data_IF_078350670634
#
_entry.id   IF_078350670634
#
_cell.length_a   1.000
_cell.length_b   1.000
_cell.length_c   1.000
_cell.angle_alpha   90.00
_cell.angle_beta   90.00
_cell.angle_gamma   90.00
#
_symmetry.space_group_name_H-M   'P 1'
#
loop_
_entity.id
_entity.type
_entity.pdbx_description
1 polymer ?
#
# COMPACT_ATOMS: atom_id res chain seq x y z
N UNK A 1 0.45 -3.69 -18.45
CA UNK A 1 -1.25 -3.94 -18.69
C UNK A 1 -2.05 -3.72 -17.28
N UNK A 2 -2.96 -3.19 -17.39
CA UNK A 2 -3.88 -2.63 -16.29
C UNK A 2 -4.47 -4.06 -15.40
N UNK A 3 -4.68 -3.84 -14.27
CA UNK A 3 -5.25 -5.05 -13.19
C UNK A 3 -6.70 -5.20 -13.43
N UNK A 4 -6.72 -6.33 -13.79
CA UNK A 4 -8.43 -6.78 -14.44
C UNK A 4 -9.43 -6.97 -12.98
N UNK A 5 -10.47 -6.00 -13.26
CA UNK A 5 -11.62 -5.92 -11.79
C UNK A 5 -11.91 -6.64 -11.15
N UNK A 6 -12.06 -8.15 -11.97
CA UNK A 6 -12.71 -9.44 -11.64
C UNK A 6 -11.36 -10.00 -10.41
N UNK A 7 -10.14 -9.63 -9.81
CA UNK A 7 -9.33 -9.98 -9.62
C UNK A 7 -8.64 -9.02 -8.03
N UNK A 8 -9.77 -8.79 -7.26
CA UNK A 8 -9.80 -7.28 -6.38
C UNK A 8 -7.80 -7.13 -5.68
N UNK A 9 -7.53 -6.26 -5.70
CA UNK A 9 -6.29 -6.09 -4.80
C UNK A 9 -6.74 -6.17 -3.86
N UNK A 10 -5.85 -7.03 -3.14
CA UNK A 10 -5.97 -7.24 -1.65
C UNK A 10 -4.36 -6.63 -0.78
N UNK A 11 -4.84 -5.81 0.27
CA UNK A 11 -3.69 -5.55 1.09
C UNK A 11 -3.98 -4.01 2.21
N UNK A 12 -2.73 -3.79 2.50
CA UNK A 12 -2.54 -2.52 2.68
C UNK A 12 -1.89 -1.71 2.55
N UNK A 13 -2.17 -0.62 2.32
CA UNK A 13 -1.72 1.07 1.53
C UNK A 13 -1.06 1.84 2.89
N UNK A 14 0.31 1.84 3.03
CA UNK A 14 0.91 2.49 3.94
C UNK A 14 1.06 3.46 3.86
N UNK A 15 0.55 4.84 4.43
CA UNK A 15 0.14 6.16 3.84
C UNK A 15 1.52 7.03 4.96
N UNK A 16 2.42 7.71 4.73
CA UNK A 16 3.19 8.56 5.28
C UNK A 16 2.60 9.85 5.09
N UNK A 17 3.28 11.09 6.10
CA UNK A 17 2.75 12.11 5.73
C UNK A 17 3.10 13.33 7.19
N UNK A 18 3.27 14.57 7.20
CA UNK A 18 3.49 15.18 8.03
C UNK A 18 2.52 16.13 8.36
N UNK A 19 1.56 16.07 7.50
CA UNK A 19 0.07 16.80 7.28
C UNK A 19 -1.11 16.06 7.75
N UNK A 20 -1.57 15.83 8.82
CA UNK A 20 -2.04 15.05 9.36
C UNK A 20 -3.56 15.06 8.39
N UNK A 21 -4.30 16.16 8.07
CA UNK A 21 -5.68 16.37 7.98
C UNK A 21 -5.39 16.31 6.15
N UNK A 22 -3.93 16.55 5.63
CA UNK A 22 -4.03 15.58 3.94
C UNK A 22 -3.56 14.51 4.37
N UNK A 23 -2.79 13.36 5.24
CA UNK A 23 -2.83 11.91 5.65
C UNK A 23 -4.27 11.68 5.91
N UNK A 24 -4.89 12.22 6.44
CA UNK A 24 -6.55 11.80 6.63
C UNK A 24 -7.27 11.29 5.75
N UNK A 25 -7.23 12.01 4.67
CA UNK A 25 -7.93 12.71 3.48
C UNK A 25 -7.53 11.17 2.98
N UNK A 26 -6.13 10.63 2.50
CA UNK A 26 -5.16 9.94 1.46
C UNK A 26 -6.17 8.94 2.14
N UNK A 27 -6.03 8.10 3.51
CA UNK A 27 -6.43 7.08 3.84
C UNK A 27 -7.74 7.21 3.90
N UNK A 28 -8.86 8.06 3.82
CA UNK A 28 -10.21 7.92 3.48
C UNK A 28 -10.46 7.29 2.17
N UNK A 29 -9.61 8.16 1.00
CA UNK A 29 -9.70 7.61 -0.06
C UNK A 29 -9.27 5.95 -0.45
N UNK A 30 -8.14 5.71 0.24
CA UNK A 30 -7.42 4.04 0.37
C UNK A 30 -8.75 3.49 1.00
N UNK A 31 -9.25 3.39 1.61
CA UNK A 31 -10.60 3.15 2.72
C UNK A 31 -11.55 3.07 1.13
N UNK A 32 -12.11 3.71 0.45
CA UNK A 32 -13.19 3.49 -0.88
C UNK A 32 -12.26 2.49 -1.81
N UNK A 33 -11.53 1.41 -1.58
CA UNK A 33 -11.32 0.68 -2.42
C UNK A 33 -11.38 -0.65 -1.85
N UNK A 34 -12.58 -1.70 -2.42
CA UNK A 34 -12.89 -3.11 -1.85
C UNK A 34 -11.65 -3.73 -1.50
N UNK A 35 -11.51 -4.41 -0.04
CA UNK A 35 -10.43 -5.43 0.63
C UNK A 35 -8.70 -4.78 0.64
N UNK A 36 -8.78 -3.44 0.55
CA UNK A 36 -7.72 -2.34 0.60
C UNK A 36 -7.95 -1.92 2.02
N UNK A 37 -6.75 -1.23 2.70
CA UNK A 37 -6.67 -0.50 3.83
C UNK A 37 -5.81 0.45 4.29
N UNK A 38 -6.20 1.38 4.75
CA UNK A 38 -5.18 2.34 5.15
C UNK A 38 -4.70 2.26 6.07
N UNK A 39 -3.28 2.28 6.24
CA UNK A 39 -2.40 2.12 7.83
C UNK A 39 -1.74 3.40 7.49
N UNK A 40 -1.41 4.14 9.07
CA UNK A 40 -0.66 5.31 9.11
C UNK A 40 0.76 4.75 9.21
N UNK A 41 1.63 5.27 8.03
CA UNK A 41 3.14 4.97 8.10
C UNK A 41 4.35 5.95 9.07
N UNK A 42 2.68 6.82 9.68
CA UNK A 42 3.83 7.64 10.59
C UNK A 42 3.93 9.17 9.63
N UNK A 43 5.23 10.14 10.38
CA UNK A 43 5.46 10.49 9.43
C UNK A 43 6.40 10.69 8.19
N UNK A 44 6.12 11.93 6.99
CA UNK A 44 7.46 11.22 5.82
C UNK A 44 8.43 10.95 5.59
N UNK A 45 9.43 11.10 6.86
CA UNK A 45 10.85 10.61 7.20
C UNK A 45 10.39 8.95 6.47
N UNK A 46 9.24 8.30 6.71
CA UNK A 46 9.19 6.78 6.79
C UNK A 46 8.92 6.89 5.59
N UNK A 47 8.74 7.48 4.70
CA UNK A 47 8.52 7.17 2.76
C UNK A 47 9.51 6.46 2.40
N UNK A 48 10.91 6.80 2.81
CA UNK A 48 12.14 6.05 2.34
C UNK A 48 11.65 4.23 2.43
N UNK A 49 11.24 3.75 3.72
CA UNK A 49 10.70 2.18 3.39
C UNK A 49 9.54 1.72 2.59
N UNK A 50 8.49 2.44 2.54
CA UNK A 50 7.39 2.04 1.59
C UNK A 50 7.87 2.07 0.36
N UNK A 51 9.00 3.50 -0.43
CA UNK A 51 9.70 3.31 -1.30
C UNK A 51 10.44 2.00 -2.01
N UNK A 52 11.31 1.77 -0.82
CA UNK A 52 12.40 0.23 -0.77
C UNK A 52 11.44 -0.90 -1.09
N UNK A 53 10.33 -0.96 -0.16
CA UNK A 53 9.74 -2.09 -0.19
C UNK A 53 9.40 -2.83 -1.67
N UNK A 54 8.77 -1.55 -2.34
CA UNK A 54 8.23 -1.41 -3.57
C UNK A 54 9.28 -2.48 -4.63
N UNK A 55 10.50 -1.85 -4.67
CA UNK A 55 11.56 -2.70 -5.22
C UNK A 55 11.93 -4.01 -5.24
N UNK A 56 11.44 -4.33 -3.58
CA UNK A 56 11.37 -5.74 -2.91
C UNK A 56 10.08 -6.71 -3.69
N UNK A 57 8.61 -6.13 -3.92
CA UNK A 57 7.70 -6.89 -4.34
C UNK A 57 7.60 -6.86 -6.25
N UNK A 58 8.91 -5.91 -6.77
CA UNK A 58 9.19 -6.20 -7.71
C UNK A 58 9.53 -7.21 -8.06
N UNK A 59 10.72 -7.50 -7.39
CA UNK A 59 11.64 -8.36 -7.48
C UNK A 59 11.08 -9.87 -7.15
N UNK A 60 9.97 -10.15 -6.58
CA UNK A 60 8.93 -11.17 -5.85
C UNK A 60 8.33 -11.45 -7.19
N UNK A 61 7.66 -10.71 -7.59
CA UNK A 61 6.69 -10.74 -8.77
C UNK A 61 7.41 -11.25 -9.95
N UNK A 62 8.72 -10.82 -10.18
CA UNK A 62 9.43 -11.88 -11.34
C UNK A 62 9.79 -13.17 -10.79
N UNK A 63 10.13 -13.60 -9.81
CA UNK A 63 10.74 -14.99 -9.35
C UNK A 63 9.11 -15.36 -9.05
N UNK A 64 7.80 -15.21 -8.93
CA UNK A 64 6.88 -15.86 -8.71
C UNK A 64 5.89 -16.25 -9.70
N UNK A 65 6.09 -15.12 -10.89
CA UNK A 65 5.48 -14.46 -11.88
C UNK A 65 3.53 -14.00 -11.37
N UNK A 66 3.86 -13.08 -10.42
CA UNK A 66 2.60 -12.61 -9.62
C UNK A 66 2.31 -10.88 -9.77
N UNK A 67 1.38 -10.39 -8.80
CA UNK A 67 1.06 -9.55 -8.81
C UNK A 67 0.84 -9.24 -7.06
N UNK A 68 1.68 -9.28 -6.58
CA UNK A 68 1.69 -8.79 -4.73
C UNK A 68 1.54 -8.06 -3.96
N UNK A 69 1.23 -7.94 -3.27
CA UNK A 69 1.06 -6.38 -2.19
C UNK A 69 1.20 -7.18 -0.82
N UNK A 70 1.48 -6.28 0.44
CA UNK A 70 1.82 -6.46 1.63
C UNK A 70 0.10 -6.50 2.58
N UNK A 71 0.29 -7.24 3.62
CA UNK A 71 -0.35 -7.30 4.79
C UNK A 71 0.04 -7.42 6.07
N UNK A 72 -0.07 -5.80 6.73
CA UNK A 72 0.09 -5.90 8.65
C UNK A 72 -0.79 -6.64 9.20
N UNK A 73 -0.03 -7.83 10.04
CA UNK A 73 -1.28 -8.39 10.75
C UNK A 73 -0.58 -8.00 12.04
N UNK A 74 -1.97 -8.16 13.61
CA UNK A 74 -1.81 -7.78 14.54
C UNK A 74 -2.26 -5.98 15.13
N UNK A 75 -2.34 -4.93 13.78
CA UNK A 75 -2.97 -4.03 13.61
C UNK A 75 -4.12 -3.94 13.27
#
# INVERSE_FOLDING_TARGET
>A
QLQRVDRPMQGDVIVCGDDMAAKQKVMALVEEINYVRALDGGGLKNSRFTEQLTVLLVHINKIYQAHTGIRVTGV
#
